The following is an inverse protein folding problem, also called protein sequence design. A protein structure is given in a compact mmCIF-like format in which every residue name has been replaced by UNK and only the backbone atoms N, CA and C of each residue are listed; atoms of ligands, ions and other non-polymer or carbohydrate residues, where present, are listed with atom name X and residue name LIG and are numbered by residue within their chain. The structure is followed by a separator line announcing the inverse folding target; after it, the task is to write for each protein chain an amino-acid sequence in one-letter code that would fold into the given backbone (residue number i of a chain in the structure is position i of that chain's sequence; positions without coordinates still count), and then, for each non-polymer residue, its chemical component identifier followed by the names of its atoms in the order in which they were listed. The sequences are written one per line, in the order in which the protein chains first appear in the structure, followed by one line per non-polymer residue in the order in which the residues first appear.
data_IF_999347665468
#
_entry.id   IF_999347665468
#
_cell.length_a   1.000
_cell.length_b   1.000
_cell.length_c   1.000
_cell.angle_alpha   90.00
_cell.angle_beta   90.00
_cell.angle_gamma   90.00
#
_symmetry.space_group_name_H-M   'P 1'
#
loop_
_entity.id
_entity.type
_entity.pdbx_description
1 polymer ?
#
# COMPACT_ATOMS: atom_id res chain seq x y z
N UNK A 1 26.33 -4.98 3.14
CA UNK A 1 26.83 -4.23 4.00
C UNK A 1 25.58 -4.23 4.38
N UNK A 2 24.68 -4.11 3.81
CA UNK A 2 22.79 -3.46 4.26
C UNK A 2 21.99 -4.98 4.55
N UNK A 3 22.47 -6.33 3.75
CA UNK A 3 21.40 -6.88 3.91
C UNK A 3 21.92 -8.12 5.28
N UNK A 4 23.37 -8.26 5.85
CA UNK A 4 23.67 -8.70 7.32
C UNK A 4 22.64 -7.68 8.20
N UNK A 5 22.94 -6.46 8.10
CA UNK A 5 22.40 -5.52 9.36
C UNK A 5 20.78 -5.70 9.19
N UNK A 6 20.09 -5.86 8.03
CA UNK A 6 18.69 -5.88 7.74
C UNK A 6 18.27 -7.74 9.00
N UNK A 7 18.96 -8.45 8.26
CA UNK A 7 18.70 -9.80 8.62
C UNK A 7 18.82 -10.08 10.03
N UNK A 8 19.94 -9.31 10.48
CA UNK A 8 20.35 -9.45 11.77
C UNK A 8 19.03 -8.44 12.94
N UNK A 9 18.63 -7.30 12.36
CA UNK A 9 17.37 -6.59 13.08
C UNK A 9 15.81 -7.48 12.70
N UNK A 10 16.02 -8.30 11.58
CA UNK A 10 14.85 -9.28 10.98
C UNK A 10 14.75 -10.30 12.62
N UNK A 11 16.00 -10.92 12.40
CA UNK A 11 15.95 -12.09 13.46
C UNK A 11 15.99 -11.40 14.98
N UNK A 12 16.43 -10.70 15.61
CA UNK A 12 16.28 -10.19 16.44
C UNK A 12 14.45 -9.26 16.72
N UNK A 13 14.17 -9.07 16.14
CA UNK A 13 12.59 -8.34 15.89
C UNK A 13 11.35 -9.66 16.28
N UNK A 14 12.06 -10.91 15.97
CA UNK A 14 11.01 -12.12 15.72
C UNK A 14 11.54 -13.16 17.15
N UNK A 15 11.92 -12.59 18.08
CA UNK A 15 12.04 -12.99 19.59
C UNK A 15 10.78 -12.59 20.20
N UNK A 16 10.52 -13.64 21.00
CA UNK A 16 9.50 -13.66 21.65
C UNK A 16 9.62 -12.32 23.02
N UNK A 17 8.41 -11.26 22.95
CA UNK A 17 8.69 -10.30 23.71
C UNK A 17 7.66 -10.18 25.25
N UNK A 18 6.83 -10.75 25.12
CA UNK A 18 6.23 -10.67 26.66
C UNK A 18 6.23 -11.81 27.55
N UNK A 19 6.92 -12.38 27.69
CA UNK A 19 7.96 -13.74 28.62
C UNK A 19 8.16 -12.53 29.35
N UNK A 20 9.24 -11.20 29.04
CA UNK A 20 9.94 -10.67 29.58
C UNK A 20 9.48 -9.35 29.94
N UNK A 21 8.27 -9.24 30.07
CA UNK A 21 7.42 -7.56 30.03
C UNK A 21 6.48 -8.02 31.52
N UNK A 22 7.47 -8.96 32.31
CA UNK A 22 6.11 -9.02 33.48
C UNK A 22 5.40 -7.69 34.35
N UNK A 23 7.19 -6.69 34.20
CA UNK A 23 6.55 -5.13 34.81
C UNK A 23 6.23 -4.27 33.73
N UNK A 24 5.72 -4.27 32.54
CA UNK A 24 5.20 -3.01 31.97
C UNK A 24 3.78 -2.93 31.82
N UNK A 25 3.23 -2.00 31.36
CA UNK A 25 2.08 -1.76 31.73
C UNK A 25 1.31 -2.79 30.68
N UNK A 26 0.26 -2.78 31.02
CA UNK A 26 -1.03 -3.59 30.32
C UNK A 26 -1.07 -3.83 29.37
N UNK A 27 -1.51 -2.47 28.64
CA UNK A 27 -1.27 -2.36 27.07
C UNK A 27 -0.13 -2.88 26.44
N UNK A 28 0.70 -2.67 26.83
CA UNK A 28 1.73 -2.99 26.21
C UNK A 28 2.43 -4.62 26.43
N UNK A 29 2.14 -5.40 27.70
CA UNK A 29 2.22 -6.78 27.74
C UNK A 29 1.38 -7.86 26.75
N UNK A 30 -0.12 -6.65 26.71
CA UNK A 30 -1.00 -7.67 25.42
C UNK A 30 -1.09 -7.38 24.73
N UNK A 31 -0.34 -6.09 24.36
CA UNK A 31 0.05 -5.94 22.46
C UNK A 31 1.21 -7.10 22.14
N UNK A 32 2.59 -6.81 23.09
CA UNK A 32 3.51 -8.18 22.80
C UNK A 32 3.02 -9.48 23.17
N UNK A 33 1.64 -10.22 23.47
CA UNK A 33 1.35 -11.65 23.70
C UNK A 33 1.05 -11.84 22.21
N UNK A 34 0.07 -10.93 22.01
CA UNK A 34 -0.75 -10.81 20.74
C UNK A 34 0.10 -10.67 19.40
N UNK A 35 0.99 -10.14 19.67
CA UNK A 35 2.13 -10.03 18.85
C UNK A 35 2.95 -11.11 18.85
N UNK A 36 3.32 -12.11 19.84
CA UNK A 36 4.01 -13.30 20.21
C UNK A 36 3.38 -14.93 19.10
N UNK A 37 1.92 -14.21 19.44
CA UNK A 37 1.52 -15.86 18.67
C UNK A 37 1.84 -15.64 17.36
N UNK A 38 1.67 -14.51 16.55
CA UNK A 38 2.66 -14.29 15.23
C UNK A 38 3.55 -14.43 15.02
N UNK A 39 4.66 -14.33 15.64
CA UNK A 39 6.29 -14.51 16.21
C UNK A 39 6.36 -16.31 15.89
N UNK A 40 5.70 -16.72 17.13
CA UNK A 40 5.64 -18.47 17.07
C UNK A 40 5.56 -19.16 15.83
N UNK A 41 3.93 -18.55 15.01
CA UNK A 41 3.88 -19.35 13.94
C UNK A 41 4.79 -18.93 12.74
N UNK A 42 5.56 -17.67 12.67
CA UNK A 42 6.87 -16.89 11.77
C UNK A 42 5.73 -16.30 10.77
N UNK A 43 4.47 -15.98 11.01
CA UNK A 43 3.93 -15.09 10.30
C UNK A 43 3.86 -13.88 11.08
N UNK A 44 4.83 -13.36 11.94
CA UNK A 44 4.89 -11.84 11.79
C UNK A 44 5.90 -11.51 10.67
N UNK A 45 4.75 -10.60 10.19
CA UNK A 45 5.57 -9.49 8.91
C UNK A 45 6.19 -8.29 9.28
N UNK A 46 7.71 -8.13 8.97
CA UNK A 46 8.35 -7.28 9.08
C UNK A 46 8.73 -6.80 7.97
N UNK A 47 8.01 -5.20 7.77
CA UNK A 47 8.29 -4.96 6.34
C UNK A 47 9.57 -4.42 5.97
N UNK A 48 9.72 -4.65 4.96
CA UNK A 48 11.43 -4.02 4.53
C UNK A 48 11.15 -3.06 3.29
N UNK A 49 12.21 -2.26 2.63
CA UNK A 49 12.02 -1.88 1.44
C UNK A 49 11.97 -3.07 0.55
N UNK A 50 11.44 -3.41 -0.30
CA UNK A 50 11.94 -4.34 -1.53
C UNK A 50 13.40 -3.98 -2.39
N UNK A 51 13.94 -4.89 -2.65
CA UNK A 51 14.86 -4.72 -3.37
C UNK A 51 14.99 -4.28 -4.78
N UNK A 52 13.85 -4.46 -5.62
CA UNK A 52 13.56 -3.83 -6.52
C UNK A 52 13.29 -1.93 -6.71
N UNK A 53 12.59 -2.18 -5.28
CA UNK A 53 12.12 -0.31 -4.94
C UNK A 53 14.10 0.72 -5.28
N UNK A 54 14.74 -0.17 -4.71
CA UNK A 54 16.11 0.37 -4.80
C UNK A 54 17.11 0.47 -6.12
N UNK A 55 16.38 -0.98 -7.15
CA UNK A 55 16.85 -0.63 -8.18
C UNK A 55 18.25 -1.97 -8.09
N UNK A 56 18.57 -2.59 -7.32
CA UNK A 56 18.96 -3.60 -6.75
C UNK A 56 18.35 -5.41 -7.40
N UNK A 57 17.33 -4.98 -7.51
CA UNK A 57 17.01 -6.64 -7.77
C UNK A 57 15.29 -6.39 -9.15
N UNK A 58 14.80 -7.39 -9.32
CA UNK A 58 13.91 -7.63 -10.26
C UNK A 58 12.78 -7.76 -10.07
N UNK A 59 11.63 -6.95 -10.12
CA UNK A 59 10.48 -7.26 -9.23
C UNK A 59 9.26 -8.58 -9.82
N UNK A 60 9.10 -9.18 -9.42
CA UNK A 60 8.10 -10.30 -9.46
C UNK A 60 6.88 -10.39 -8.46
N UNK A 61 6.61 -9.51 -7.62
CA UNK A 61 5.67 -9.08 -6.92
C UNK A 61 4.74 -8.16 -7.18
N UNK A 62 5.24 -6.57 -7.75
CA UNK A 62 4.36 -5.94 -8.32
C UNK A 62 2.94 -6.62 -8.88
N UNK A 63 2.11 -5.64 -8.59
CA UNK A 63 0.44 -6.00 -8.73
C UNK A 63 0.39 -4.87 -10.16
N UNK A 64 1.91 -4.39 -10.98
CA UNK A 64 1.80 -3.31 -11.96
C UNK A 64 2.23 -4.25 -12.93
N UNK A 65 1.03 -5.19 -13.04
CA UNK A 65 0.91 -6.43 -14.39
C UNK A 65 1.56 -5.57 -15.99
N UNK A 66 0.81 -4.57 -16.15
CA UNK A 66 0.90 -4.15 -17.35
C UNK A 66 1.98 -2.64 -17.37
N UNK A 67 2.66 -2.71 -16.68
CA UNK A 67 3.73 -2.20 -16.37
C UNK A 67 3.70 -0.48 -16.72
N UNK A 68 2.24 -0.29 -16.62
CA UNK A 68 1.33 0.93 -16.45
C UNK A 68 1.71 2.07 -15.94
N UNK A 69 2.21 1.83 -14.15
CA UNK A 69 3.15 3.02 -13.61
C UNK A 69 4.31 3.21 -13.69
N UNK A 70 5.17 2.04 -14.06
CA UNK A 70 6.40 1.86 -14.37
C UNK A 70 6.65 2.51 -15.35
N UNK A 71 6.19 2.87 -16.61
CA UNK A 71 6.44 3.42 -17.74
C UNK A 71 6.60 4.59 -17.98
N UNK A 72 5.27 5.08 -16.69
CA UNK A 72 5.17 6.61 -16.63
C UNK A 72 4.29 7.50 -17.68
N UNK A 73 3.70 6.56 -17.76
CA UNK A 73 2.19 7.14 -18.82
C UNK A 73 0.84 7.40 -18.19
N UNK A 74 0.68 6.62 -17.49
CA UNK A 74 -0.24 7.53 -16.19
C UNK A 74 -0.23 8.41 -15.71
N UNK A 75 1.92 8.46 -15.35
CA UNK A 75 1.91 9.82 -14.69
C UNK A 75 1.63 11.18 -16.19
N UNK A 76 2.14 10.58 -16.82
CA UNK A 76 1.72 12.11 -17.87
C UNK A 76 0.34 12.31 -18.32
N UNK A 77 -0.25 11.01 -18.11
CA UNK A 77 -1.93 11.70 -18.70
C UNK A 77 -2.03 12.19 -17.13
N UNK A 78 -2.21 11.87 -16.16
CA UNK A 78 -2.73 12.27 -15.01
C UNK A 78 -2.27 13.40 -14.31
N UNK A 79 -0.65 14.29 -14.81
CA UNK A 79 -0.50 15.91 -14.72
C UNK A 79 -1.09 16.50 -15.61
N UNK A 80 -1.23 16.08 -17.10
CA UNK A 80 -2.14 16.90 -17.84
C UNK A 80 -3.22 17.29 -17.59
N UNK A 81 -4.13 16.04 -16.86
CA UNK A 81 -5.64 15.88 -16.39
C UNK A 81 -5.88 17.03 -15.40
N UNK A 82 -4.20 17.22 -14.38
CA UNK A 82 -4.41 17.92 -13.00
C UNK A 82 -4.24 19.47 -13.98
N UNK A 83 -2.93 19.39 -14.73
CA UNK A 83 -3.29 20.60 -15.55
C UNK A 83 -4.25 21.43 -16.33
N UNK A 84 -5.24 20.81 -16.61
CA UNK A 84 -6.84 21.00 -17.36
C UNK A 84 -7.60 21.64 -16.18
N UNK A 85 -7.34 21.30 -14.95
CA UNK A 85 -8.21 22.01 -13.82
C UNK A 85 -7.39 22.78 -12.61
N UNK A 86 -7.02 23.95 -13.04
CA UNK A 86 -6.14 24.29 -11.93
C UNK A 86 -7.09 24.93 -10.25
N UNK A 87 -8.45 24.69 -10.48
CA UNK A 87 -9.29 24.86 -9.42
C UNK A 87 -9.81 23.64 -8.91
N UNK A 88 -9.32 22.40 -9.12
CA UNK A 88 -9.41 21.27 -8.43
C UNK A 88 -9.38 21.17 -6.75
N UNK A 89 -10.20 20.69 -6.03
CA UNK A 89 -10.17 20.06 -4.97
C UNK A 89 -9.10 18.56 -4.74
N UNK A 90 -8.30 18.80 -3.81
CA UNK A 90 -7.39 17.50 -3.58
C UNK A 90 -8.28 16.83 -2.85
N UNK A 91 -9.72 16.60 -2.27
CA UNK A 91 -10.38 16.18 -1.85
C UNK A 91 -11.90 15.96 -2.69
N UNK A 92 -12.55 14.95 -2.05
CA UNK A 92 -14.17 14.98 -2.51
C UNK A 92 -15.18 15.92 -1.56
N UNK A 93 -14.56 16.24 -0.61
CA UNK A 93 -15.57 17.17 0.72
C UNK A 93 -16.35 16.03 1.34
N UNK A 94 -16.63 14.94 1.05
CA UNK A 94 -17.70 14.06 1.76
C UNK A 94 -17.76 12.76 0.98
N UNK A 95 -18.54 11.80 1.62
CA UNK A 95 -18.85 10.46 1.29
C UNK A 95 -19.73 10.48 0.21
N UNK A 96 -19.76 9.98 -0.88
CA UNK A 96 -20.95 9.64 -1.85
C UNK A 96 -22.28 10.21 -2.46
N UNK A 97 -22.39 9.68 -0.61
CA UNK A 97 -24.12 10.10 -0.66
C UNK A 97 -24.51 11.35 -0.27
N UNK A 98 -23.53 12.03 0.64
CA UNK A 98 -23.86 13.50 0.88
C UNK A 98 -23.24 14.27 -0.13
N UNK A 99 -21.87 14.64 -0.28
CA UNK A 99 -21.19 15.22 -0.62
C UNK A 99 -19.83 15.49 -1.75
N UNK A 100 -19.75 13.91 -1.89
CA UNK A 100 -18.86 13.17 -2.22
C UNK A 100 -19.26 13.03 -3.59
N UNK A 101 -20.13 13.15 -4.35
CA UNK A 101 -20.71 12.45 -5.84
C UNK A 101 -20.76 13.80 -6.86
N UNK A 102 -19.85 13.86 -7.43
CA UNK A 102 -19.64 15.33 -8.32
C UNK A 102 -19.57 14.58 -9.73
N UNK A 103 -19.56 15.58 -10.79
CA UNK A 103 -19.78 15.48 -11.76
C UNK A 103 -18.45 15.00 -12.65
N UNK A 104 -17.19 14.84 -12.23
CA UNK A 104 -15.99 14.08 -12.54
C UNK A 104 -16.07 12.84 -12.33
N UNK A 105 -16.51 12.24 -11.00
CA UNK A 105 -16.63 10.94 -10.59
C UNK A 105 -17.52 10.20 -11.48
N UNK A 106 -19.14 10.80 -11.46
CA UNK A 106 -19.85 9.93 -12.87
C UNK A 106 -19.54 10.12 -13.80
N UNK A 107 -18.42 10.89 -14.63
CA UNK A 107 -17.79 10.89 -16.03
C UNK A 107 -16.98 9.63 -15.88
N UNK A 108 -16.35 9.23 -14.75
CA UNK A 108 -14.91 8.40 -14.93
C UNK A 108 -15.64 6.90 -14.79
N UNK A 109 -16.87 6.75 -13.73
CA UNK A 109 -17.96 5.98 -13.81
C UNK A 109 -18.27 5.20 -15.16
N UNK A 110 -19.04 6.24 -16.04
CA UNK A 110 -19.27 5.93 -17.43
C UNK A 110 -18.19 5.19 -18.14
N UNK A 111 -17.48 5.87 -18.40
CA UNK A 111 -15.98 5.46 -19.19
C UNK A 111 -15.64 4.12 -18.52
N UNK A 112 -15.41 3.87 -16.79
CA UNK A 112 -15.32 2.25 -16.90
C UNK A 112 -16.60 1.22 -17.21
N UNK A 113 -17.52 1.98 -16.81
CA UNK A 113 -18.74 0.97 -17.77
C UNK A 113 -18.93 0.93 -19.34
N UNK A 114 -18.18 1.35 -19.96
CA UNK A 114 -18.44 1.54 -21.14
C UNK A 114 -17.12 1.26 -22.12
N UNK A 115 -15.55 1.16 -20.73
CA UNK A 115 -14.58 -0.08 -21.13
C UNK A 115 -14.66 -1.25 -20.76
N UNK A 116 -15.63 -1.73 -19.50
CA UNK A 116 -15.87 -2.80 -19.45
C UNK A 116 -16.85 -3.46 -20.48
N UNK A 117 -17.77 -3.01 -21.09
CA UNK A 117 -18.58 -3.44 -21.80
C UNK A 117 -18.22 -5.00 -23.13
N UNK A 118 -18.74 -5.59 -23.19
CA UNK A 118 -18.54 -6.37 -24.42
C UNK A 118 -18.80 -5.95 -25.44
N UNK A 119 -17.52 -5.70 -26.58
CA UNK A 119 -17.69 -5.37 -27.85
C UNK A 119 -18.49 -5.97 -28.32
N UNK A 120 -19.36 -5.70 -29.43
CA UNK A 120 -20.39 -6.29 -30.63
C UNK A 120 -19.89 -7.19 -31.42
N UNK A 121 -19.52 -8.38 -31.47
CA UNK A 121 -19.42 -9.22 -32.50
C UNK A 121 -19.43 -8.80 -33.90
#
# INVERSE_FOLDING_TARGET
MATKAMLTAWIQGQKLKAPQMKNAAVFQRNLEEALDVRRTDHALFTPNISAWKSGEGVDFCSNDILHLGSTGQIRAAFEKELASHPDYNLYSDGVRMLDGNYEYIQQVEREIAEFQRPRPL
#
